data_IF_394880532950
#
_entry.id   IF_394880532950
#
_cell.length_a   1.000
_cell.length_b   1.000
_cell.length_c   1.000
_cell.angle_alpha   90.00
_cell.angle_beta   90.00
_cell.angle_gamma   90.00
#
_symmetry.space_group_name_H-M   'P 1'
#
loop_
_entity.id
_entity.type
_entity.pdbx_description
1 polymer ?
#
# COMPACT_ATOMS: atom_id res chain seq x y z
N UNK A 1 11.80 19.24 9.03
CA UNK A 1 10.80 18.50 9.77
C UNK A 1 8.94 18.84 9.02
N UNK A 2 8.94 19.94 8.36
CA UNK A 2 7.48 20.18 7.46
C UNK A 2 7.17 19.09 6.35
N UNK A 3 8.00 18.25 5.47
CA UNK A 3 7.76 17.19 4.71
C UNK A 3 6.99 16.58 5.50
N UNK A 4 6.83 16.19 6.38
CA UNK A 4 6.39 14.79 7.10
C UNK A 4 5.09 15.09 7.82
N UNK A 5 4.77 16.37 8.10
CA UNK A 5 3.27 16.96 8.60
C UNK A 5 2.04 17.20 7.30
N UNK A 6 3.26 17.50 5.48
CA UNK A 6 2.29 17.67 5.15
C UNK A 6 2.29 16.39 4.36
N UNK A 7 3.19 15.37 4.02
CA UNK A 7 2.60 13.81 4.03
C UNK A 7 1.60 13.75 5.02
N UNK A 8 1.70 13.19 6.56
CA UNK A 8 0.30 13.17 7.34
C UNK A 8 -0.62 14.03 6.88
N UNK A 9 -1.00 15.39 6.17
CA UNK A 9 -2.28 16.00 6.21
C UNK A 9 -2.91 15.35 4.69
N UNK A 10 -1.93 14.74 3.59
CA UNK A 10 -2.09 14.02 2.83
C UNK A 10 -2.85 13.12 2.82
N UNK A 11 -2.13 12.11 3.60
CA UNK A 11 -2.66 10.61 4.51
C UNK A 11 -4.19 10.94 4.57
N UNK A 12 -4.19 11.62 5.26
CA UNK A 12 -5.63 12.30 5.90
C UNK A 12 -6.35 12.43 5.04
N UNK A 13 -6.46 12.93 3.83
CA UNK A 13 -7.29 13.39 3.21
C UNK A 13 -7.76 12.31 2.01
N UNK A 14 -6.69 11.40 1.30
CA UNK A 14 -6.60 10.55 1.00
C UNK A 14 -7.46 8.70 1.53
N UNK A 15 -6.59 8.59 3.08
CA UNK A 15 -7.53 7.55 3.62
C UNK A 15 -8.94 6.86 3.25
N UNK A 16 -9.77 8.70 3.54
CA UNK A 16 -10.77 7.78 3.16
C UNK A 16 -11.55 7.80 1.90
N UNK A 17 -10.92 8.16 0.77
CA UNK A 17 -10.89 7.76 -0.89
C UNK A 17 -10.32 6.29 -0.82
N UNK A 18 -9.36 5.91 -0.27
CA UNK A 18 -8.64 4.91 -0.36
C UNK A 18 -9.49 3.33 0.27
N UNK A 19 -9.82 3.83 1.33
CA UNK A 19 -10.92 2.75 1.93
C UNK A 19 -12.27 2.93 1.21
N UNK A 20 -12.83 3.49 0.60
CA UNK A 20 -13.82 3.29 -0.61
C UNK A 20 -13.34 2.58 -1.96
N UNK A 21 -12.62 2.74 -2.46
CA UNK A 21 -11.80 2.17 -3.47
C UNK A 21 -11.15 0.61 -3.47
N UNK A 22 -10.32 0.34 -2.51
CA UNK A 22 -9.43 -0.73 -1.98
C UNK A 22 -10.38 -1.85 -1.74
N UNK A 23 -9.62 -3.05 -2.31
CA UNK A 23 -10.17 -4.79 -2.17
C UNK A 23 -11.28 -4.59 -0.65
N UNK A 24 -12.47 -5.25 -0.84
CA UNK A 24 -12.53 -6.17 0.31
C UNK A 24 -11.64 -7.27 1.69
N UNK A 25 -10.68 -7.45 0.75
CA UNK A 25 -10.29 -8.43 1.44
C UNK A 25 -8.72 -7.93 1.73
N UNK A 26 -8.28 -6.87 0.99
CA UNK A 26 -6.92 -6.35 1.41
C UNK A 26 -7.59 -5.80 2.56
N UNK A 27 -6.13 -6.33 3.73
CA UNK A 27 -5.56 -5.62 5.14
C UNK A 27 -4.71 -5.31 4.92
N UNK A 28 -3.90 -4.64 4.42
CA UNK A 28 -2.42 -4.03 4.79
C UNK A 28 -2.48 -2.79 4.81
N UNK A 29 -1.95 -2.42 5.66
CA UNK A 29 -1.96 -0.79 5.86
C UNK A 29 -2.90 0.27 5.92
N UNK A 30 -3.99 -0.36 6.15
CA UNK A 30 -5.61 0.22 6.12
C UNK A 30 -5.65 0.82 8.10
N UNK A 31 -6.98 1.13 7.95
CA UNK A 31 -7.20 1.71 9.69
C UNK A 31 -8.30 0.60 9.67
N UNK A 32 -8.35 0.38 11.08
CA UNK A 32 -9.45 -0.51 11.52
C UNK A 32 -9.15 -2.33 11.22
N UNK A 33 -7.80 -2.01 10.23
CA UNK A 33 -7.60 -3.72 10.05
C UNK A 33 -6.61 -4.16 10.70
N UNK A 34 -6.17 -5.47 10.55
CA UNK A 34 -5.46 -6.42 11.34
C UNK A 34 -4.69 -7.24 10.27
N UNK A 35 -3.58 -7.98 10.72
CA UNK A 35 -2.95 -9.34 10.07
C UNK A 35 -4.26 -10.53 10.92
N UNK A 36 -4.77 -10.44 11.71
CA UNK A 36 -5.90 -11.23 12.29
C UNK A 36 -7.41 -11.14 11.44
N UNK A 37 -7.23 -10.16 11.01
CA UNK A 37 -8.72 -10.06 9.71
C UNK A 37 -8.16 -10.91 8.55
N UNK A 38 -6.86 -10.76 8.17
CA UNK A 38 -6.49 -11.51 6.90
C UNK A 38 -6.24 -12.78 7.43
N UNK A 39 -5.75 -13.72 8.09
CA UNK A 39 -5.76 -14.89 8.95
C UNK A 39 -7.52 -15.59 9.01
N UNK A 40 -8.29 -14.60 9.17
CA UNK A 40 -9.50 -15.05 9.35
C UNK A 40 -10.46 -14.87 8.27
N UNK A 41 -10.24 -14.10 7.41
CA UNK A 41 -10.72 -14.51 5.82
C UNK A 41 -9.81 -15.08 5.32
N UNK A 42 -8.70 -16.04 5.55
CA UNK A 42 -8.06 -17.16 5.01
C UNK A 42 -8.70 -18.23 5.63
N UNK A 43 -8.84 -18.48 6.87
CA UNK A 43 -9.78 -19.90 7.36
C UNK A 43 -11.07 -20.05 6.81
N UNK A 44 -12.04 -18.84 6.56
CA UNK A 44 -13.45 -18.54 5.91
C UNK A 44 -13.26 -19.37 4.41
N UNK A 45 -12.18 -18.98 3.67
CA UNK A 45 -12.15 -19.46 2.32
C UNK A 45 -12.10 -20.93 2.39
N UNK A 46 -11.16 -21.20 3.18
CA UNK A 46 -10.50 -22.61 3.33
C UNK A 46 -10.99 -23.66 4.00
N UNK A 47 -12.00 -23.09 4.99
CA UNK A 47 -12.81 -24.21 5.83
C UNK A 47 -13.65 -25.01 5.13
N UNK A 48 -14.11 -24.69 4.10
CA UNK A 48 -15.42 -25.13 3.13
C UNK A 48 -15.06 -26.37 2.33
N UNK A 49 -16.31 -27.36 2.38
CA UNK A 49 -15.76 -28.58 1.69
C UNK A 49 -15.22 -28.04 -0.18
N UNK A 50 -15.70 -27.20 -0.59
CA UNK A 50 -15.26 -27.18 -2.10
C UNK A 50 -14.63 -26.09 -2.21
N UNK A 51 -13.46 -25.97 -1.33
CA UNK A 51 -12.10 -24.81 -1.17
C UNK A 51 -11.27 -24.99 -2.60
N UNK A 52 -10.25 -24.34 -2.72
CA UNK A 52 -9.46 -24.56 -3.91
C UNK A 52 -8.10 -25.19 -3.09
N UNK A 53 -7.78 -26.49 -3.74
CA UNK A 53 -6.57 -27.28 -3.18
C UNK A 53 -4.89 -26.86 -3.25
N UNK A 54 -4.95 -25.85 -3.83
CA UNK A 54 -3.59 -25.23 -4.19
C UNK A 54 -3.51 -23.64 -3.85
N UNK A 55 -2.53 -23.36 -3.55
CA UNK A 55 -2.42 -21.76 -2.90
C UNK A 55 -1.31 -21.34 -3.44
N UNK A 56 -1.65 -20.39 -4.46
CA UNK A 56 -0.51 -19.39 -4.98
C UNK A 56 0.23 -17.95 -4.42
N UNK A 57 1.35 -18.66 -3.59
CA UNK A 57 2.40 -17.37 -2.77
C UNK A 57 2.86 -16.93 -4.09
N UNK A 58 3.21 -15.82 -3.36
CA UNK A 58 3.79 -14.23 -4.33
C UNK A 58 3.65 -13.25 -3.68
N UNK A 59 5.14 -12.47 -3.92
CA UNK A 59 5.45 -11.21 -3.65
C UNK A 59 6.13 -10.45 -4.41
N UNK A 60 5.70 -9.09 -4.47
CA UNK A 60 6.84 -7.99 -5.22
C UNK A 60 8.05 -7.76 -5.04
N UNK A 61 8.58 -7.84 -5.93
CA UNK A 61 10.38 -7.43 -5.47
C UNK A 61 10.10 -6.34 -5.76
N UNK A 62 11.13 -6.15 -4.68
CA UNK A 62 11.26 -4.01 -4.89
C UNK A 62 9.61 -2.83 -4.76
N UNK A 63 8.83 -3.28 -4.31
CA UNK A 63 7.74 -2.85 -4.35
C UNK A 63 7.70 -1.65 -4.72
N UNK A 64 8.51 -0.58 -3.47
CA UNK A 64 8.63 0.87 -3.47
C UNK A 64 9.38 1.26 -4.15
N UNK A 65 10.67 0.65 -4.86
CA UNK A 65 11.87 1.32 -5.40
C UNK A 65 11.11 0.88 -6.98
N UNK A 66 10.31 0.27 -7.37
CA UNK A 66 9.65 -0.04 -8.92
C UNK A 66 8.50 0.77 -9.20
N UNK A 67 7.71 1.43 -8.21
CA UNK A 67 6.85 2.43 -8.70
C UNK A 67 6.43 3.61 -9.66
N UNK A 68 5.78 3.40 -10.70
CA UNK A 68 6.14 4.47 -11.76
C UNK A 68 5.40 5.45 -11.40
N UNK A 69 6.58 7.00 -11.61
CA UNK A 69 6.08 8.10 -10.82
C UNK A 69 5.03 8.66 -12.41
N UNK A 70 4.97 8.40 -13.46
CA UNK A 70 4.08 8.83 -14.23
C UNK A 70 2.61 8.03 -13.94
N UNK A 71 2.57 7.06 -13.93
CA UNK A 71 1.27 6.21 -13.34
C UNK A 71 0.88 6.96 -11.85
N UNK A 72 1.87 7.29 -10.62
CA UNK A 72 1.26 7.56 -9.72
C UNK A 72 0.98 9.53 -10.23
N UNK A 73 1.23 10.24 -11.06
CA UNK A 73 0.81 11.46 -10.96
C UNK A 73 -0.70 11.66 -12.26
N UNK A 74 -0.47 10.55 -12.98
CA UNK A 74 -1.94 10.15 -13.52
C UNK A 74 -3.00 9.90 -12.75
N UNK A 75 -2.41 8.97 -11.58
CA UNK A 75 -3.98 8.42 -11.34
C UNK A 75 -4.27 8.53 -9.97
N UNK A 76 -3.73 9.32 -9.66
CA UNK A 76 -3.87 9.88 -8.16
C UNK A 76 -4.45 10.70 -7.54
N UNK A 77 -5.73 11.00 -6.99
CA UNK A 77 -6.63 12.36 -6.96
C UNK A 77 -5.87 13.08 -5.88
N UNK A 78 -4.96 13.23 -5.93
CA UNK A 78 -4.42 14.58 -5.11
C UNK A 78 -3.72 15.47 -6.01
N UNK A 79 -3.48 16.95 -5.77
CA UNK A 79 -2.81 17.90 -6.48
C UNK A 79 -1.26 17.58 -7.20
N UNK A 80 -1.43 16.92 -8.68
CA UNK A 80 -0.13 17.18 -9.46
C UNK A 80 1.29 17.93 -9.05
N UNK A 81 0.64 19.47 -8.93
CA UNK A 81 1.54 20.13 -8.58
C UNK A 81 2.90 19.81 -7.22
N UNK A 82 1.84 19.06 -6.19
CA UNK A 82 2.27 18.68 -5.21
C UNK A 82 3.07 17.40 -5.19
N UNK A 83 1.87 16.74 -5.89
CA UNK A 83 2.61 15.21 -6.00
C UNK A 83 3.86 14.82 -6.97
N UNK A 84 4.07 16.11 -8.17
CA UNK A 84 5.52 15.77 -8.64
C UNK A 84 6.31 16.36 -8.41
N UNK A 85 6.77 17.31 -7.03
CA UNK A 85 7.55 17.51 -6.06
C UNK A 85 8.17 16.25 -5.25
N UNK A 86 7.62 15.90 -4.41
CA UNK A 86 8.02 14.67 -4.12
C UNK A 86 8.73 13.51 -3.74
N UNK A 87 8.25 13.10 -5.30
CA UNK A 87 9.23 11.51 -6.03
C UNK A 87 10.56 12.08 -6.17
N UNK A 88 10.96 13.43 -6.66
CA UNK A 88 11.95 13.83 -6.82
C UNK A 88 12.76 14.35 -5.83
N UNK A 89 12.23 14.44 -4.44
CA UNK A 89 12.82 14.89 -3.80
C UNK A 89 13.47 13.80 -2.59
N UNK A 90 13.39 12.38 -3.17
CA UNK A 90 14.22 11.05 -3.07
C UNK A 90 13.47 10.36 -1.90
N UNK A 91 12.05 10.39 -1.58
CA UNK A 91 10.87 10.05 -0.41
C UNK A 91 11.67 8.85 0.00
N UNK A 92 11.88 7.47 -0.45
CA UNK A 92 12.59 6.46 0.12
C UNK A 92 13.98 6.67 0.03
N UNK A 93 14.16 6.72 1.85
CA UNK A 93 15.65 6.42 2.02
C UNK A 93 15.83 4.76 1.27
N UNK A 94 17.27 4.69 0.53
CA UNK A 94 17.80 3.67 0.45
C UNK A 94 18.44 2.98 1.22
N UNK A 95 18.33 2.10 2.00
CA UNK A 95 18.65 1.00 2.39
C UNK A 95 19.80 0.66 2.35
N UNK A 96 20.96 0.78 2.40
CA UNK A 96 22.31 0.24 2.78
C UNK A 96 21.92 -1.24 3.33
N UNK A 97 22.26 -2.32 2.47
CA UNK A 97 21.79 -3.75 3.03
C UNK A 97 23.20 -3.80 3.86
N UNK A 98 22.84 -3.91 5.24
CA UNK A 98 23.98 -4.53 5.56
C UNK A 98 24.05 -5.66 5.54
N UNK A 99 25.19 -6.06 4.69
CA UNK A 99 25.93 -7.82 4.32
C UNK A 99 26.12 -7.82 5.75
N UNK A 100 25.75 -9.14 5.64
CA UNK A 100 25.92 -9.80 6.88
C UNK A 100 25.38 -11.20 6.86
#
# INVERSE_FOLDING_TARGET
MGDRAFQALYKLALDPIAETLEDPNCCGFRTARSRQDAAGQCFIVLANCNRAQWILEGDIKGFFDNISHDWLIANIPMDKAILTKWPKAGYSRKRKALSE
#
